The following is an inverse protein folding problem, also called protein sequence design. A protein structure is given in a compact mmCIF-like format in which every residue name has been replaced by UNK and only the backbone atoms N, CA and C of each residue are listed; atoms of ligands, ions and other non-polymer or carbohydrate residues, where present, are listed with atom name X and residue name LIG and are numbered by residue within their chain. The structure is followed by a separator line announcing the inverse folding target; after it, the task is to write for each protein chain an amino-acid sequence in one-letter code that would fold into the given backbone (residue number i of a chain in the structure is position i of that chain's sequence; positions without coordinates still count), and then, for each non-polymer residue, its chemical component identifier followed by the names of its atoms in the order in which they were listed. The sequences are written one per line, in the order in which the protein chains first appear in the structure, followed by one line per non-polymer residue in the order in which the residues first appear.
data_IF_097734608080
#
_entry.id   IF_097734608080
#
_cell.length_a   1.000
_cell.length_b   1.000
_cell.length_c   1.000
_cell.angle_alpha   90.00
_cell.angle_beta   90.00
_cell.angle_gamma   90.00
#
_symmetry.space_group_name_H-M   'P 1'
#
loop_
_entity.id
_entity.type
_entity.pdbx_description
1 polymer ?
#
# COMPACT_ATOMS: atom_id res chain seq x y z
N UNK A 1 -2.89 -26.10 4.89
CA UNK A 1 -3.72 -25.29 5.70
C UNK A 1 -3.41 -25.27 7.78
N UNK A 2 -3.86 -26.69 7.60
CA UNK A 2 -3.60 -27.22 9.79
C UNK A 2 -2.58 -26.47 10.20
N UNK A 3 -1.27 -26.84 8.89
CA UNK A 3 -0.01 -26.82 9.68
C UNK A 3 0.36 -24.98 9.69
N UNK A 4 0.03 -23.83 8.79
CA UNK A 4 0.17 -22.54 8.63
C UNK A 4 -0.81 -22.12 9.89
N UNK A 5 -1.98 -22.48 10.31
CA UNK A 5 -2.70 -21.91 11.11
C UNK A 5 -2.28 -22.69 12.18
N UNK A 6 -2.14 -23.83 12.83
CA UNK A 6 -1.52 -24.19 13.95
C UNK A 6 0.12 -23.23 14.43
N UNK A 7 0.92 -22.96 13.50
CA UNK A 7 2.21 -22.27 13.69
C UNK A 7 2.31 -20.61 13.47
N UNK A 8 0.91 -19.87 12.93
CA UNK A 8 0.86 -18.73 12.87
C UNK A 8 -0.24 -18.07 13.08
N UNK A 9 -1.38 -18.54 13.01
CA UNK A 9 -2.65 -18.38 12.93
C UNK A 9 -2.83 -17.01 11.99
N UNK A 10 -3.27 -15.66 12.95
CA UNK A 10 -3.47 -14.34 12.04
C UNK A 10 -2.48 -13.78 12.50
N UNK A 11 -1.58 -12.98 12.95
CA UNK A 11 -0.44 -11.71 13.01
C UNK A 11 -0.66 -11.06 12.72
N UNK A 12 -0.47 -9.41 12.61
CA UNK A 12 -0.58 -8.26 12.66
C UNK A 12 0.43 -7.93 11.25
N UNK A 13 0.19 -7.07 10.54
CA UNK A 13 0.80 -7.89 9.07
C UNK A 13 2.35 -6.38 9.10
N UNK A 14 1.47 -5.24 9.27
CA UNK A 14 2.53 -3.83 9.52
C UNK A 14 3.92 -3.60 9.84
N UNK A 15 4.73 -3.43 9.52
CA UNK A 15 6.22 -3.46 9.90
C UNK A 15 6.53 -4.73 10.40
N UNK A 16 5.79 -6.19 10.40
CA UNK A 16 6.16 -7.49 10.66
C UNK A 16 6.41 -8.06 9.08
N UNK A 17 7.19 -9.16 9.07
CA UNK A 17 7.17 -9.98 8.52
C UNK A 17 7.13 -11.51 8.73
N UNK A 18 6.05 -12.57 7.94
CA UNK A 18 6.47 -13.91 8.31
C UNK A 18 6.62 -14.72 6.91
N UNK A 19 7.38 -16.10 6.76
CA UNK A 19 7.59 -17.31 6.10
C UNK A 19 6.38 -17.04 5.02
N UNK A 20 5.58 -16.85 5.56
CA UNK A 20 4.42 -16.69 4.54
C UNK A 20 4.05 -15.85 3.74
N UNK A 21 4.10 -15.30 3.82
CA UNK A 21 4.03 -13.57 3.66
C UNK A 21 5.26 -13.42 2.47
N UNK A 22 6.18 -13.53 2.98
CA UNK A 22 7.76 -13.14 2.34
C UNK A 22 8.07 -13.81 1.30
N UNK A 23 7.65 -15.53 1.20
CA UNK A 23 8.18 -16.18 0.40
C UNK A 23 6.79 -16.10 -0.80
N UNK A 24 5.28 -15.91 -0.13
CA UNK A 24 4.84 -15.01 -1.28
C UNK A 24 5.29 -13.99 -2.35
N UNK A 25 5.68 -13.20 -1.40
CA UNK A 25 5.75 -11.90 -2.50
C UNK A 25 7.18 -11.86 -3.56
N UNK A 26 8.21 -12.94 -2.95
CA UNK A 26 9.38 -13.11 -3.78
C UNK A 26 8.71 -14.07 -4.83
N UNK A 27 7.69 -14.79 -5.33
CA UNK A 27 7.19 -15.66 -5.88
C UNK A 27 6.47 -14.88 -6.85
N UNK A 28 6.13 -13.71 -6.42
CA UNK A 28 4.89 -12.82 -7.29
C UNK A 28 5.77 -11.79 -8.13
N UNK A 29 7.17 -11.86 -7.07
CA UNK A 29 8.13 -10.50 -7.73
C UNK A 29 9.00 -11.40 -9.20
N UNK A 30 9.32 -12.51 -8.96
CA UNK A 30 10.44 -13.46 -9.80
C UNK A 30 9.33 -13.74 -10.90
N UNK A 31 8.17 -14.03 -10.68
CA UNK A 31 7.13 -15.04 -11.65
C UNK A 31 6.49 -13.57 -12.32
N UNK A 32 5.28 -12.96 -11.84
CA UNK A 32 3.75 -12.32 -12.36
C UNK A 32 4.67 -10.75 -12.80
N UNK A 33 5.41 -10.07 -11.51
CA UNK A 33 6.36 -9.12 -11.57
C UNK A 33 7.37 -9.07 -12.54
N UNK A 34 8.34 -10.15 -13.00
CA UNK A 34 9.51 -10.41 -13.29
C UNK A 34 9.94 -8.77 -14.81
N UNK A 35 11.09 -8.55 -14.51
CA UNK A 35 10.69 -7.41 -15.17
C UNK A 35 10.09 -6.00 -14.99
N UNK A 36 9.64 -5.87 -14.40
CA UNK A 36 8.43 -4.46 -14.29
C UNK A 36 7.90 -3.85 -12.47
N UNK A 37 7.81 -5.00 -12.15
CA UNK A 37 7.45 -5.23 -10.51
C UNK A 37 8.35 -5.02 -9.36
N UNK A 38 8.46 -4.59 -8.41
CA UNK A 38 9.71 -4.52 -7.71
C UNK A 38 8.98 -4.21 -6.04
N UNK A 39 7.65 -4.45 -5.81
CA UNK A 39 6.71 -4.43 -4.56
C UNK A 39 5.38 -4.85 -4.55
N UNK A 40 4.97 -5.80 -3.83
CA UNK A 40 3.85 -6.38 -2.98
C UNK A 40 3.14 -5.45 -2.30
N UNK A 41 1.96 -5.60 -2.24
CA UNK A 41 1.12 -5.03 -1.50
C UNK A 41 -0.23 -6.00 -1.41
N UNK A 42 -0.13 -6.41 -0.06
CA UNK A 42 -1.14 -7.42 -0.08
C UNK A 42 -2.92 -6.64 0.54
N UNK A 43 -3.70 -7.00 0.14
CA UNK A 43 -5.24 -6.83 0.19
C UNK A 43 -6.16 -8.11 0.59
N UNK A 44 -7.62 -8.50 1.00
CA UNK A 44 -8.21 -9.27 1.35
C UNK A 44 -9.21 -9.92 0.05
N UNK A 45 -9.20 -8.65 -1.21
CA UNK A 45 -9.95 -8.93 -2.36
C UNK A 45 -9.20 -8.45 -3.27
N UNK A 46 -9.80 -9.05 -4.79
CA UNK A 46 -9.78 -8.11 -5.75
C UNK A 46 -10.23 -6.73 -5.95
N UNK A 47 -11.48 -6.22 -5.57
CA UNK A 47 -12.23 -4.98 -5.26
C UNK A 47 -11.09 -3.52 -4.01
N UNK A 48 -11.06 -4.46 -3.55
CA UNK A 48 -9.68 -3.61 -2.70
C UNK A 48 -8.26 -3.86 -3.38
N UNK A 49 -7.80 -4.89 -3.92
CA UNK A 49 -6.78 -4.57 -4.52
C UNK A 49 -7.02 -3.46 -5.96
N UNK A 50 -7.96 -3.76 -6.29
CA UNK A 50 -8.66 -2.25 -7.48
C UNK A 50 -8.69 -1.11 -6.70
N UNK A 51 -9.05 -0.63 -5.87
CA UNK A 51 -9.40 0.62 -4.86
C UNK A 51 -7.91 1.11 -4.34
N UNK A 52 -6.62 0.11 -3.65
CA UNK A 52 -5.35 0.47 -3.70
C UNK A 52 -4.57 0.80 -5.13
N UNK A 53 -4.97 -0.05 -5.78
CA UNK A 53 -4.31 0.36 -7.46
C UNK A 53 -4.41 1.99 -7.91
N UNK A 54 -5.98 2.40 -8.12
CA UNK A 54 -6.31 3.57 -8.03
C UNK A 54 -5.83 4.47 -7.09
N UNK A 55 -5.42 4.59 -6.28
CA UNK A 55 -4.83 5.17 -5.20
C UNK A 55 -3.58 5.59 -5.63
N UNK A 56 -2.57 4.19 -5.60
CA UNK A 56 -1.13 4.37 -6.33
C UNK A 56 -1.08 4.89 -7.48
N UNK A 57 -2.36 4.80 -8.42
CA UNK A 57 -2.03 5.49 -9.84
C UNK A 57 -2.13 6.83 -9.71
N UNK A 58 -3.02 7.65 -9.00
CA UNK A 58 -3.37 8.80 -8.76
C UNK A 58 -2.21 9.74 -7.75
N UNK A 59 -1.70 9.23 -6.73
CA UNK A 59 -0.40 9.12 -6.67
C UNK A 59 0.33 9.77 -7.44
N UNK A 60 0.71 8.66 -8.31
CA UNK A 60 1.85 8.72 -9.26
C UNK A 60 1.68 10.15 -10.11
N UNK A 61 0.83 10.14 -10.66
CA UNK A 61 0.07 11.11 -11.19
C UNK A 61 0.20 12.22 -10.90
N UNK A 62 -0.73 12.55 -10.10
CA UNK A 62 -0.15 13.91 -9.35
C UNK A 62 1.17 14.03 -8.82
N UNK A 63 1.87 13.06 -8.61
CA UNK A 63 3.49 13.73 -8.52
C UNK A 63 4.34 13.65 -9.42
N UNK A 64 3.83 13.28 -10.61
CA UNK A 64 4.68 13.45 -12.13
C UNK A 64 3.99 14.73 -12.50
N UNK A 65 2.57 15.38 -12.10
CA UNK A 65 2.41 16.56 -12.91
C UNK A 65 2.48 18.07 -12.09
N UNK A 66 2.74 18.05 -10.98
CA UNK A 66 2.98 18.69 -9.52
C UNK A 66 1.34 19.01 -8.93
N UNK A 67 0.44 18.40 -9.46
CA UNK A 67 -1.00 18.98 -8.82
C UNK A 67 -0.54 18.61 -7.69
N UNK A 68 -0.23 18.19 -6.69
CA UNK A 68 -0.33 17.40 -5.02
C UNK A 68 0.19 18.55 -4.59
N UNK A 69 0.82 19.98 -4.94
CA UNK A 69 1.15 20.47 -3.54
C UNK A 69 -0.15 21.81 -3.52
N UNK A 70 -0.75 21.85 -4.44
CA UNK A 70 -1.64 22.86 -3.95
C UNK A 70 -3.09 22.02 -2.96
N UNK A 71 -2.82 20.99 -2.70
CA UNK A 71 -3.90 20.71 -1.66
C UNK A 71 -2.98 20.28 -0.01
N UNK A 72 -1.85 20.71 0.02
CA UNK A 72 -1.38 20.91 0.95
C UNK A 72 -1.33 22.05 1.55
N UNK A 73 -1.07 22.98 1.09
CA UNK A 73 -1.31 24.82 1.16
C UNK A 73 -2.14 25.39 1.65
N UNK A 74 -3.43 24.63 1.62
CA UNK A 74 -4.90 25.48 2.19
C UNK A 74 -5.55 24.51 3.40
N UNK A 75 -4.95 24.16 4.25
CA UNK A 75 -5.16 23.52 5.71
C UNK A 75 -4.73 24.65 7.15
N UNK A 76 -3.72 25.84 6.18
CA UNK A 76 -3.48 26.91 7.58
C UNK A 76 -4.02 28.37 7.03
N UNK A 77 -5.59 27.98 7.52
CA UNK A 77 -6.55 28.94 7.73
C UNK A 77 -5.92 29.50 8.94
N UNK A 78 -5.11 29.99 9.55
CA UNK A 78 -5.50 30.96 10.88
C UNK A 78 -6.62 31.45 11.10
N UNK A 79 -7.48 30.82 12.05
CA UNK A 79 -8.52 31.63 12.17
C UNK A 79 -8.00 33.26 13.11
N UNK A 80 -8.56 33.98 13.15
CA UNK A 80 -8.11 35.09 14.15
C UNK A 80 -8.91 35.03 15.13
N UNK A 81 -8.12 34.65 16.28
CA UNK A 81 -8.55 35.07 17.43
C UNK A 81 -9.13 36.31 17.63
N UNK A 82 -10.53 36.28 17.90
CA UNK A 82 -11.30 37.41 18.42
C UNK A 82 -10.42 37.95 20.13
N UNK A 83 -10.53 39.23 20.28
CA UNK A 83 -9.74 39.89 21.31
C UNK A 83 -10.39 39.33 22.69
#
# INVERSE_FOLDING_TARGET
MAYTAARFGHVMFPENVYEPALKCAELLIDGVGKGWASRVYFSYNGSTAIEIALKMAFRKFCVDHETLLEFSEGRDEKKPYCG
#
